data_IF_420261353108
#
_entry.id   IF_420261353108
#
_cell.length_a   1.000
_cell.length_b   1.000
_cell.length_c   1.000
_cell.angle_alpha   90.00
_cell.angle_beta   90.00
_cell.angle_gamma   90.00
#
_symmetry.space_group_name_H-M   'P 1'
#
loop_
_entity.id
_entity.type
_entity.pdbx_description
1 polymer ?
#
# COMPACT_ATOMS: atom_id res chain seq x y z
N UNK A 1 -11.12 8.08 -1.41
CA UNK A 1 -9.86 7.33 -1.83
C UNK A 1 -8.90 8.04 -1.96
N UNK A 2 -7.59 7.22 -1.25
CA UNK A 2 -6.38 8.02 -1.32
C UNK A 2 -5.42 7.59 -2.35
N UNK A 3 -5.46 9.31 -2.59
CA UNK A 3 -5.01 9.95 -4.05
C UNK A 3 -3.51 8.90 -4.41
N UNK A 4 -2.82 8.35 -3.25
CA UNK A 4 -1.51 7.73 -3.62
C UNK A 4 -2.26 6.08 -3.56
N UNK A 5 -2.84 5.52 -2.91
CA UNK A 5 -3.85 4.19 -3.15
C UNK A 5 -4.08 3.68 -4.71
N UNK A 6 -4.76 5.15 -5.36
CA UNK A 6 -5.35 5.21 -6.75
C UNK A 6 -4.24 4.76 -7.66
N UNK A 7 -2.76 5.59 -7.52
CA UNK A 7 -1.82 5.68 -8.38
C UNK A 7 -1.23 4.28 -8.70
N UNK A 8 -1.03 3.66 -7.43
CA UNK A 8 -0.37 2.28 -7.44
C UNK A 8 -1.65 1.09 -7.74
N UNK A 9 -2.70 1.56 -7.82
CA UNK A 9 -3.53 0.21 -9.05
C UNK A 9 -3.19 0.83 -10.23
N UNK A 10 -3.32 1.93 -10.70
CA UNK A 10 -2.78 2.14 -12.30
C UNK A 10 -1.37 1.60 -12.79
N UNK A 11 -0.66 1.76 -11.74
CA UNK A 11 0.91 1.99 -11.81
C UNK A 11 0.34 -0.51 -12.26
N UNK A 12 0.01 -0.91 -10.95
CA UNK A 12 -0.32 -1.91 -11.11
C UNK A 12 -0.78 -2.79 -12.71
N UNK A 13 -1.91 -2.09 -13.11
CA UNK A 13 -2.88 -2.48 -14.22
C UNK A 13 -1.43 -2.58 -15.45
N UNK A 14 -0.80 -0.97 -15.68
CA UNK A 14 0.55 -0.99 -16.83
C UNK A 14 1.32 -1.92 -16.49
N UNK A 15 1.80 -2.19 -15.30
CA UNK A 15 2.90 -3.67 -15.57
C UNK A 15 2.22 -4.97 -15.78
N UNK A 16 0.60 -5.04 -15.76
CA UNK A 16 0.61 -6.46 -15.82
C UNK A 16 -0.08 -6.74 -17.22
N UNK A 17 -0.22 -5.35 -17.79
CA UNK A 17 -0.52 -5.05 -19.47
C UNK A 17 0.40 -5.38 -20.16
N UNK A 18 1.68 -5.07 -19.59
CA UNK A 18 3.06 -5.34 -20.28
C UNK A 18 3.63 -6.38 -19.54
N UNK A 19 3.33 -7.37 -18.98
CA UNK A 19 4.09 -8.77 -18.48
C UNK A 19 5.28 -9.21 -19.10
N UNK A 20 5.37 -9.30 -20.41
CA UNK A 20 5.89 -9.62 -20.72
C UNK A 20 7.49 -9.19 -20.51
N UNK A 21 7.67 -7.93 -19.94
CA UNK A 21 8.22 -6.83 -19.80
C UNK A 21 8.79 -7.07 -18.03
N UNK A 22 7.33 -7.00 -17.04
CA UNK A 22 7.41 -6.69 -15.99
C UNK A 22 7.32 -8.28 -15.23
N UNK A 23 6.88 -9.46 -15.87
CA UNK A 23 6.71 -10.70 -15.18
C UNK A 23 5.10 -10.14 -14.26
N UNK A 24 5.63 -11.34 -12.87
CA UNK A 24 4.61 -10.65 -11.76
C UNK A 24 4.74 -9.61 -11.65
N UNK A 25 5.43 -8.61 -11.03
CA UNK A 25 5.61 -7.51 -10.77
C UNK A 25 3.91 -6.90 -10.40
N UNK A 26 3.37 -7.11 -11.57
CA UNK A 26 2.31 -5.82 -11.83
C UNK A 26 1.21 -6.60 -10.90
N UNK A 27 0.82 -7.77 -10.48
CA UNK A 27 0.58 -8.56 -9.44
C UNK A 27 0.84 -8.52 -8.14
N UNK A 28 1.91 -8.02 -8.00
CA UNK A 28 2.47 -8.08 -6.46
C UNK A 28 2.27 -6.69 -6.07
N UNK A 29 2.10 -5.77 -7.18
CA UNK A 29 1.94 -4.48 -6.73
C UNK A 29 0.56 -4.32 -6.35
N UNK A 30 -0.17 -4.95 -7.26
CA UNK A 30 -2.35 -4.94 -7.22
C UNK A 30 -2.43 -5.19 -5.59
N UNK A 31 -1.95 -6.86 -5.49
CA UNK A 31 -2.09 -7.43 -3.99
C UNK A 31 -1.76 -6.86 -2.51
N UNK A 32 -0.49 -5.82 -2.51
CA UNK A 32 0.46 -4.59 -1.81
C UNK A 32 -1.06 -3.21 -1.59
N UNK A 33 -1.14 -3.51 -2.86
CA UNK A 33 -2.15 -2.00 -2.88
C UNK A 33 -3.55 -2.44 -2.07
N UNK A 34 -4.21 -3.80 -2.72
CA UNK A 34 -5.78 -4.20 -1.98
C UNK A 34 -5.50 -4.33 -0.69
N UNK A 35 -4.14 -5.30 -0.19
CA UNK A 35 -4.13 -5.62 1.22
C UNK A 35 -3.88 -3.92 1.91
N UNK A 36 -3.30 -2.72 1.58
CA UNK A 36 -3.18 -1.75 2.13
C UNK A 36 -4.47 -1.22 2.18
N UNK A 37 -5.42 -0.95 0.85
CA UNK A 37 -6.71 -0.57 1.06
C UNK A 37 -7.98 -1.12 1.88
N UNK A 38 -7.69 -2.21 2.35
CA UNK A 38 -8.19 -3.68 3.48
C UNK A 38 -7.84 -2.56 4.78
N UNK A 39 -6.71 -2.36 5.11
CA UNK A 39 -6.43 -1.73 5.93
C UNK A 39 -6.49 -0.42 6.46
N UNK A 40 -6.63 0.51 4.94
CA UNK A 40 -7.18 1.86 5.25
C UNK A 40 -8.56 2.27 5.27
N UNK A 41 -10.00 1.04 5.10
CA UNK A 41 -10.64 1.25 5.39
C UNK A 41 -11.05 1.51 6.35
N UNK A 42 -12.42 2.46 6.86
CA UNK A 42 -12.91 3.23 7.69
C UNK A 42 -14.02 2.94 8.16
N UNK A 43 -14.43 3.05 9.69
CA UNK A 43 -15.69 2.68 9.89
C UNK A 43 -16.75 4.24 9.38
N UNK A 44 -17.86 4.54 9.19
CA UNK A 44 -18.07 6.18 8.93
C UNK A 44 -18.11 6.93 9.97
N UNK A 45 -18.08 5.99 11.42
CA UNK A 45 -18.02 6.95 12.39
C UNK A 45 -16.61 7.46 13.60
N UNK A 46 -15.27 6.81 12.66
CA UNK A 46 -14.01 6.59 13.09
C UNK A 46 -13.83 7.87 13.01
N UNK A 47 -13.18 8.55 14.43
CA UNK A 47 -12.72 9.82 15.08
C UNK A 47 -11.23 9.54 13.88
N UNK A 48 -10.31 10.41 13.50
CA UNK A 48 -9.69 10.73 13.05
C UNK A 48 -8.08 10.34 13.75
N UNK A 49 -8.31 10.74 15.15
CA UNK A 49 -7.36 10.22 15.77
C UNK A 49 -6.75 8.78 15.90
N UNK A 50 -8.14 8.24 16.35
CA UNK A 50 -8.41 6.83 15.93
C UNK A 50 -7.92 5.77 14.86
N UNK A 51 -8.23 6.92 13.33
CA UNK A 51 -8.25 6.22 12.71
C UNK A 51 -6.32 5.76 12.40
N UNK A 52 -5.58 6.95 12.39
CA UNK A 52 -4.14 7.16 12.22
C UNK A 52 -3.44 5.96 13.11
N UNK A 53 -3.76 6.06 14.13
CA UNK A 53 -3.22 5.49 15.41
C UNK A 53 -3.63 3.63 15.27
N UNK A 54 -4.67 3.49 14.36
CA UNK A 54 -5.00 2.10 14.03
C UNK A 54 -4.12 1.89 12.52
N UNK A 55 -4.22 2.86 11.70
CA UNK A 55 -3.62 2.87 10.48
C UNK A 55 -2.44 2.36 10.30
N UNK A 56 -1.60 3.51 10.40
CA UNK A 56 -0.34 3.82 10.50
C UNK A 56 0.73 2.69 10.99
N UNK A 57 0.24 2.01 12.49
CA UNK A 57 1.00 0.98 12.69
C UNK A 57 0.84 -0.20 12.22
N UNK A 58 -0.92 -1.03 11.32
CA UNK A 58 -1.05 -1.51 10.51
C UNK A 58 -0.38 -1.58 9.64
N UNK A 59 -0.27 -0.37 8.86
CA UNK A 59 0.53 -0.62 7.38
C UNK A 59 2.27 -0.92 7.59
N UNK A 60 2.70 -0.22 8.87
CA UNK A 60 3.86 -0.76 9.35
C UNK A 60 4.27 -1.97 9.46
N UNK A 61 3.37 -2.87 9.68
CA UNK A 61 3.23 -4.06 10.15
C UNK A 61 3.39 -4.99 8.78
N UNK A 62 2.70 -4.71 7.82
CA UNK A 62 2.59 -5.04 5.92
C UNK A 62 4.00 -4.33 5.60
N UNK A 63 4.29 -3.52 5.85
CA UNK A 63 5.81 -3.10 5.12
C UNK A 63 6.80 -4.10 5.70
N UNK A 64 6.77 -4.68 6.98
CA UNK A 64 7.70 -5.62 8.09
C UNK A 64 7.17 -6.45 7.12
N UNK A 65 6.32 -7.37 7.00
CA UNK A 65 5.77 -8.60 6.25
C UNK A 65 6.31 -8.66 5.16
N UNK A 66 6.36 -8.17 3.87
CA UNK A 66 6.91 -7.78 2.46
C UNK A 66 8.31 -7.57 2.98
N UNK A 67 9.20 -7.09 3.57
CA UNK A 67 10.54 -7.01 3.92
C UNK A 67 10.69 -8.22 4.30
N UNK A 68 10.30 -9.11 4.94
CA UNK A 68 10.68 -10.73 5.35
C UNK A 68 10.11 -12.09 4.43
N UNK A 69 9.47 -11.03 3.40
CA UNK A 69 8.99 -12.23 2.59
C UNK A 69 9.91 -12.62 1.32
N UNK A 70 9.84 -13.86 1.29
CA UNK A 70 10.11 -14.41 -0.38
C UNK A 70 9.97 -14.35 -1.50
N UNK A 71 8.01 -13.61 -1.08
CA UNK A 71 7.52 -13.57 -2.40
C UNK A 71 7.91 -12.62 -3.09
N UNK A 72 8.19 -11.61 -2.10
CA UNK A 72 8.66 -9.49 -3.33
C UNK A 72 10.19 -9.73 -3.59
N UNK A 73 10.95 -10.84 -4.04
CA UNK A 73 12.16 -10.65 -4.59
C UNK A 73 12.60 -9.33 -5.10
N UNK A 74 11.69 -8.76 -6.07
CA UNK A 74 12.01 -7.56 -6.94
C UNK A 74 11.81 -6.49 -5.40
N UNK A 75 11.37 -6.36 -4.59
CA UNK A 75 10.89 -4.93 -3.58
C UNK A 75 9.60 -3.93 -3.96
N UNK A 76 8.75 -4.68 -5.27
CA UNK A 76 7.87 -3.46 -5.82
C UNK A 76 6.85 -3.77 -4.98
N UNK A 77 6.25 -4.65 -4.57
CA UNK A 77 5.05 -4.75 -3.42
C UNK A 77 5.68 -3.92 -1.75
N UNK A 78 6.87 -4.48 -1.34
CA UNK A 78 7.26 -3.34 -0.10
C UNK A 78 7.16 -1.92 -0.86
N UNK A 79 7.47 -1.61 -1.49
CA UNK A 79 7.87 -0.03 -2.16
C UNK A 79 6.54 0.28 -2.16
N UNK A 80 5.50 -0.39 -2.81
CA UNK A 80 4.08 0.14 -2.93
C UNK A 80 3.94 0.50 -1.24
N UNK A 81 3.58 -0.79 -0.57
CA UNK A 81 3.53 -0.65 0.75
C UNK A 81 3.94 1.04 1.56
N UNK A 82 5.38 1.30 1.07
CA UNK A 82 6.01 2.29 1.92
C UNK A 82 5.64 3.37 1.54
N UNK A 83 5.27 3.59 -0.28
CA UNK A 83 4.91 5.28 -0.80
C UNK A 83 3.59 5.59 -0.03
N UNK A 84 2.53 4.51 0.50
CA UNK A 84 1.54 4.60 1.10
C UNK A 84 1.46 5.27 2.60
N UNK A 85 2.74 4.46 3.28
CA UNK A 85 2.69 4.56 4.58
C UNK A 85 3.36 6.27 4.92
N UNK A 86 4.20 6.94 3.78
CA UNK A 86 4.61 7.72 4.06
C UNK A 86 3.70 9.02 3.76
N UNK A 87 2.81 8.50 2.50
CA UNK A 87 2.20 9.71 2.47
C UNK A 87 1.05 9.62 3.56
N UNK A 88 0.45 8.68 4.18
CA UNK A 88 -0.19 8.87 5.51
C UNK A 88 0.19 9.55 6.60
N UNK A 89 1.72 9.30 6.77
CA UNK A 89 2.77 10.20 7.82
C UNK A 89 3.06 11.48 7.77
N UNK A 90 2.94 11.78 6.17
CA UNK A 90 2.65 13.28 5.59
C UNK A 90 1.29 14.06 5.95
N UNK A 91 0.52 12.94 5.59
CA UNK A 91 -1.20 13.56 5.97
C UNK A 91 -1.37 13.83 7.73
N UNK A 92 -0.98 13.03 8.41
CA UNK A 92 -1.18 12.91 10.02
C UNK A 92 -0.82 14.36 10.25
N UNK A 93 0.79 14.13 10.04
CA UNK A 93 1.53 15.36 10.24
C UNK A 93 1.09 16.89 9.84
N UNK A 94 0.14 16.88 9.06
CA UNK A 94 -0.48 18.27 8.64
C UNK A 94 -1.94 18.73 9.61
N UNK A 95 -2.02 17.24 9.93
CA UNK A 95 -3.76 18.03 11.01
C UNK A 95 -3.11 18.07 12.24
#
# INVERSE_FOLDING_TARGET
MNTVLMKQFKDARGKQKKSFHWGNIGWQVENAAAECEIILSSPDSEELAHYFARVLPAISALANSYRLSQIDESGYALATVREIERALIETSAKM
#
